data_IF_503208773412
#
_entry.id   IF_503208773412
#
_cell.length_a   1.000
_cell.length_b   1.000
_cell.length_c   1.000
_cell.angle_alpha   90.00
_cell.angle_beta   90.00
_cell.angle_gamma   90.00
#
_symmetry.space_group_name_H-M   'P 1'
#
loop_
_entity.id
_entity.type
_entity.pdbx_description
1 polymer ?
#
# COMPACT_ATOMS: atom_id res chain seq x y z
N UNK A 1 15.88 3.70 4.81
CA UNK A 1 14.41 4.23 4.78
C UNK A 1 14.52 3.41 2.97
N UNK A 2 13.21 3.31 2.75
CA UNK A 2 13.01 2.68 1.62
C UNK A 2 12.56 4.05 0.67
N UNK A 3 12.46 4.46 -0.48
CA UNK A 3 12.36 5.58 -1.30
C UNK A 3 12.07 5.72 -2.76
N UNK A 4 11.03 6.31 -2.97
CA UNK A 4 10.78 6.28 -4.63
C UNK A 4 10.72 7.71 -4.97
N UNK A 5 11.59 7.77 -6.32
CA UNK A 5 11.73 9.18 -6.93
C UNK A 5 11.41 9.04 -8.51
N UNK A 6 10.69 10.05 -8.29
CA UNK A 6 9.52 10.09 -9.96
C UNK A 6 9.53 8.66 -10.57
N UNK A 7 8.82 7.85 -9.78
CA UNK A 7 8.39 6.38 -10.24
C UNK A 7 7.49 6.95 -11.40
N UNK A 8 7.49 6.45 -12.39
CA UNK A 8 6.20 5.95 -13.34
C UNK A 8 6.68 5.10 -13.94
N UNK A 9 5.41 4.06 -14.20
CA UNK A 9 5.11 3.25 -15.11
C UNK A 9 4.15 3.06 -15.86
N UNK A 10 4.52 2.76 -17.17
CA UNK A 10 3.84 2.89 -18.27
C UNK A 10 3.60 1.49 -19.02
N UNK A 11 2.29 1.19 -19.65
CA UNK A 11 2.04 -0.07 -20.52
C UNK A 11 1.21 -0.10 -21.80
N UNK A 12 1.80 -0.63 -22.67
CA UNK A 12 1.86 -0.37 -24.27
C UNK A 12 0.32 -1.55 -24.28
N UNK A 13 -0.98 -0.91 -24.72
CA UNK A 13 -1.72 -1.33 -24.44
C UNK A 13 -2.38 -1.68 -26.33
N UNK A 14 -3.36 -2.19 -26.51
CA UNK A 14 -4.19 -2.00 -27.87
C UNK A 14 -3.42 -3.48 -28.77
N UNK A 15 -3.99 -3.96 -29.76
CA UNK A 15 -3.84 -5.37 -30.32
C UNK A 15 -2.48 -4.69 -31.14
N UNK A 16 -1.58 -4.23 -31.16
CA UNK A 16 -0.51 -3.71 -31.95
C UNK A 16 0.69 -2.61 -30.57
N UNK A 17 0.19 -2.77 -29.48
CA UNK A 17 0.67 -1.53 -28.77
C UNK A 17 1.07 -0.47 -29.43
N UNK A 18 -0.07 0.12 -29.61
CA UNK A 18 -0.27 1.08 -30.64
C UNK A 18 -0.41 2.76 -29.66
N UNK A 19 -1.21 2.32 -27.99
CA UNK A 19 -1.18 3.15 -27.17
C UNK A 19 -0.68 2.72 -25.94
N UNK A 20 -0.41 3.85 -25.15
CA UNK A 20 0.26 3.80 -24.05
C UNK A 20 -0.86 4.14 -23.25
N UNK A 21 -0.74 3.07 -21.79
CA UNK A 21 -1.38 3.69 -20.53
C UNK A 21 -0.48 3.40 -19.40
N UNK A 22 -0.81 5.23 -18.84
CA UNK A 22 0.00 5.35 -17.70
C UNK A 22 -0.69 4.91 -16.50
N UNK A 23 -0.06 3.98 -15.62
CA UNK A 23 -0.76 3.42 -14.54
C UNK A 23 -0.56 4.29 -13.18
N UNK A 24 0.88 4.62 -13.93
CA UNK A 24 1.89 5.57 -12.28
C UNK A 24 2.49 6.62 -13.05
N UNK A 25 2.32 7.79 -12.66
CA UNK A 25 2.79 8.86 -13.01
C UNK A 25 3.58 9.66 -12.42
N UNK A 26 5.15 10.01 -12.27
CA UNK A 26 5.87 10.80 -11.19
C UNK A 26 5.57 10.91 -10.39
N UNK A 27 5.45 9.26 -9.52
CA UNK A 27 5.20 9.41 -7.65
C UNK A 27 6.73 9.34 -7.05
N UNK A 28 6.35 10.56 -5.91
CA UNK A 28 7.49 10.23 -4.93
C UNK A 28 7.20 10.12 -4.11
N UNK A 29 7.55 8.69 -2.95
CA UNK A 29 7.30 8.85 -1.84
C UNK A 29 8.57 8.04 -1.12
N UNK A 30 8.65 8.60 0.07
CA UNK A 30 9.60 7.85 1.45
C UNK A 30 8.77 7.41 2.43
N UNK A 31 9.29 5.73 2.73
CA UNK A 31 8.87 4.83 3.88
C UNK A 31 9.83 5.08 4.47
N UNK A 32 9.59 5.32 6.20
CA UNK A 32 10.74 5.02 7.09
C UNK A 32 10.33 3.80 7.89
N UNK A 33 11.60 3.08 8.67
CA UNK A 33 11.00 2.64 9.81
C UNK A 33 10.27 2.96 10.67
N UNK A 34 9.39 1.73 11.44
CA UNK A 34 8.46 2.34 12.22
C UNK A 34 7.24 3.14 11.77
N UNK A 35 6.92 3.35 10.87
CA UNK A 35 5.89 4.60 10.39
C UNK A 35 4.73 3.54 9.45
N UNK A 36 3.97 3.66 9.47
CA UNK A 36 2.81 3.32 8.71
C UNK A 36 2.49 4.38 7.38
N UNK A 37 2.06 4.42 6.42
CA UNK A 37 1.71 5.49 5.37
C UNK A 37 0.75 4.41 4.77
N UNK A 38 -0.25 5.18 4.23
CA UNK A 38 -1.86 4.91 3.69
C UNK A 38 -1.53 4.97 2.17
N UNK A 39 -1.74 4.36 1.14
CA UNK A 39 -1.75 4.78 -0.12
C UNK A 39 -3.07 4.89 -0.61
N UNK A 40 -3.95 5.71 -0.64
CA UNK A 40 -5.25 5.30 -0.61
C UNK A 40 -5.85 6.26 -2.35
N UNK A 41 -7.47 5.40 -2.29
CA UNK A 41 -7.50 6.12 -3.54
C UNK A 41 -8.36 5.22 -4.51
N UNK A 42 -9.71 5.12 -5.55
CA UNK A 42 -10.32 4.55 -6.17
C UNK A 42 -10.14 2.96 -6.83
N UNK A 43 -10.25 2.04 -6.82
CA UNK A 43 -9.78 0.96 -8.50
C UNK A 43 -9.30 1.42 -8.98
N UNK A 44 -8.50 1.45 -10.03
CA UNK A 44 -7.82 1.91 -10.92
C UNK A 44 -7.02 3.04 -11.01
N UNK A 45 -6.84 4.07 -9.98
CA UNK A 45 -5.54 4.55 -9.17
C UNK A 45 -4.67 4.39 -9.17
N UNK A 46 -4.02 3.29 -9.79
CA UNK A 46 -2.32 2.94 -9.54
C UNK A 46 -1.52 2.01 -8.58
N UNK A 47 -2.54 2.02 -7.46
CA UNK A 47 -1.93 1.81 -6.06
C UNK A 47 -1.26 0.50 -5.78
N UNK A 48 -2.17 -0.71 -6.70
CA UNK A 48 -1.64 -2.10 -6.69
C UNK A 48 -0.04 -2.00 -7.67
N UNK A 49 -0.46 -1.10 -8.58
CA UNK A 49 0.91 -0.85 -9.31
C UNK A 49 1.94 -0.54 -8.75
N UNK A 50 1.86 0.42 -8.02
CA UNK A 50 2.46 0.91 -7.34
C UNK A 50 3.12 0.42 -6.15
N UNK A 51 2.85 -0.88 -5.64
CA UNK A 51 2.74 -1.27 -4.62
C UNK A 51 3.63 -2.95 -4.83
N UNK A 52 3.50 -2.98 -6.30
CA UNK A 52 4.41 -4.30 -6.85
C UNK A 52 5.58 -3.61 -7.46
N UNK A 53 5.60 -2.02 -7.95
CA UNK A 53 7.30 -1.46 -8.10
C UNK A 53 7.85 -1.42 -6.74
N UNK A 54 7.65 -0.83 -5.89
CA UNK A 54 7.94 -0.96 -4.31
C UNK A 54 8.55 -2.44 -3.78
N UNK A 55 8.11 -3.54 -4.49
CA UNK A 55 7.82 -5.14 -4.34
C UNK A 55 8.79 -5.38 -4.82
N UNK A 56 9.43 -4.97 -6.35
CA UNK A 56 10.17 -5.59 -7.19
C UNK A 56 10.11 -6.20 -8.18
N UNK A 57 8.34 -6.76 -8.10
CA UNK A 57 7.52 -7.47 -8.85
C UNK A 57 7.78 -6.73 -10.02
N UNK A 58 7.48 -5.38 -10.50
CA UNK A 58 7.18 -4.45 -11.57
C UNK A 58 8.38 -3.30 -11.68
N UNK A 59 9.24 -3.29 -12.71
CA UNK A 59 9.84 -2.29 -12.80
C UNK A 59 9.74 -1.22 -12.81
N UNK A 60 10.09 0.11 -12.59
CA UNK A 60 9.36 1.29 -13.69
C UNK A 60 9.96 1.69 -14.72
N UNK A 61 8.88 2.07 -15.31
CA UNK A 61 9.36 2.82 -16.61
C UNK A 61 10.07 4.04 -16.71
N UNK A 62 10.33 5.14 -15.74
CA UNK A 62 11.19 6.18 -15.00
C UNK A 62 11.13 6.24 -13.75
N UNK A 63 12.29 7.10 -13.20
CA UNK A 63 12.28 7.09 -11.83
C UNK A 63 13.01 5.87 -11.40
N UNK A 64 13.25 6.40 -9.90
CA UNK A 64 13.63 4.98 -8.90
C UNK A 64 13.16 4.42 -7.99
N UNK A 65 13.74 3.36 -7.42
CA UNK A 65 13.40 2.77 -6.08
C UNK A 65 14.60 2.52 -5.07
N UNK A 66 15.53 3.44 -3.81
CA UNK A 66 16.14 3.06 -3.38
C UNK A 66 15.32 2.54 -1.65
N UNK A 67 16.71 1.29 -1.07
CA UNK A 67 16.37 0.99 -0.22
C UNK A 67 18.02 1.40 1.03
N UNK A 68 17.30 2.29 1.61
CA UNK A 68 18.71 2.85 2.58
C UNK A 68 19.62 3.18 1.11
N UNK A 69 19.16 4.39 0.20
CA UNK A 69 20.22 5.10 -0.80
C UNK A 69 20.27 4.53 -1.78
N UNK A 70 20.82 3.13 -1.44
CA UNK A 70 20.88 2.40 -2.68
C UNK A 70 20.05 1.77 -3.29
N UNK A 71 20.11 1.72 -4.98
CA UNK A 71 19.38 1.40 -6.12
C UNK A 71 18.78 -0.20 -5.35
N UNK A 72 17.49 -0.09 -5.54
CA UNK A 72 16.84 -1.56 -4.64
C UNK A 72 16.75 -2.48 -6.21
N UNK A 73 17.58 -3.88 -5.69
CA UNK A 73 17.60 -4.39 -7.03
C UNK A 73 16.96 -5.78 -6.57
N UNK A 74 15.96 -6.32 -7.14
CA UNK A 74 15.11 -6.97 -6.92
C UNK A 74 15.61 -8.87 -6.97
N UNK A 75 15.78 -9.57 -5.92
CA UNK A 75 16.82 -10.42 -5.41
C UNK A 75 17.12 -11.08 -4.22
N UNK A 76 17.55 -11.89 -3.51
CA UNK A 76 17.32 -12.57 -1.97
C UNK A 76 17.59 -11.31 -1.42
N UNK A 77 18.82 -10.56 -1.30
CA UNK A 77 18.91 -9.50 -0.53
C UNK A 77 17.93 -8.88 -0.31
N UNK A 78 17.39 -8.16 -1.29
CA UNK A 78 16.02 -7.57 -1.61
C UNK A 78 14.96 -7.92 -0.85
N UNK A 79 14.67 -8.45 -1.01
CA UNK A 79 13.52 -9.66 -0.20
C UNK A 79 13.60 -10.39 0.90
N UNK A 80 15.00 -10.09 1.43
CA UNK A 80 14.67 -10.16 3.07
C UNK A 80 13.87 -9.60 4.14
N UNK A 81 14.11 -8.17 3.34
CA UNK A 81 13.67 -6.78 3.53
C UNK A 81 12.65 -6.10 3.62
N UNK A 82 12.06 -6.85 2.16
CA UNK A 82 10.49 -6.21 1.25
C UNK A 82 9.55 -7.41 1.40
N UNK A 83 9.13 -7.16 1.94
CA UNK A 83 7.88 -8.15 1.64
C UNK A 83 6.14 -7.70 1.28
N UNK A 84 5.28 -8.58 0.34
CA UNK A 84 3.94 -8.33 0.06
C UNK A 84 3.06 -8.99 0.89
N UNK A 85 2.59 -9.02 1.24
CA UNK A 85 1.03 -9.49 1.68
C UNK A 85 -0.22 -8.99 0.53
N UNK A 86 -1.06 -9.89 0.11
CA UNK A 86 -1.90 -9.49 -0.62
C UNK A 86 -3.27 -9.69 -0.37
N UNK A 87 -4.40 -9.25 -1.05
CA UNK A 87 -6.01 -9.24 -0.35
C UNK A 87 -6.42 -10.43 -0.44
N UNK A 88 -5.95 -11.74 -1.60
CA UNK A 88 -6.75 -12.66 -1.53
C UNK A 88 -5.76 -13.37 -0.68
N UNK A 89 -5.67 -13.90 0.42
CA UNK A 89 -5.11 -15.29 1.23
C UNK A 89 -5.02 -16.62 0.66
N UNK A 90 -5.84 -16.72 0.18
CA UNK A 90 -6.52 -18.13 -0.91
C UNK A 90 -5.31 -18.41 -1.65
N UNK A 91 -5.41 -17.50 -2.80
CA UNK A 91 -4.79 -17.51 -3.91
C UNK A 91 -3.15 -17.60 -3.67
N UNK A 92 -2.94 -17.14 -2.49
CA UNK A 92 -1.18 -17.58 -1.84
C UNK A 92 -0.85 -18.59 -2.12
N UNK A 93 -1.72 -19.60 -1.91
CA UNK A 93 -1.71 -21.21 -1.73
C UNK A 93 -1.93 -21.77 -2.36
N UNK A 94 -1.01 -23.29 -2.39
CA UNK A 94 -1.58 -24.00 -3.13
C UNK A 94 -2.64 -24.92 -2.84
N UNK A 95 -3.56 -25.59 -2.68
CA UNK A 95 -4.80 -26.12 -2.03
C UNK A 95 -3.79 -27.54 -1.77
N UNK A 96 -3.46 -28.20 -2.73
CA UNK A 96 -2.35 -29.58 -2.59
C UNK A 96 -1.44 -29.87 -1.72
N UNK A 97 -0.91 -28.92 -1.02
CA UNK A 97 -0.31 -28.71 -0.05
C UNK A 97 -0.56 -28.51 1.35
N UNK A 98 0.30 -28.26 2.29
CA UNK A 98 -0.21 -27.87 3.39
C UNK A 98 0.36 -26.31 3.79
N UNK A 99 -0.47 -25.47 4.20
CA UNK A 99 -0.16 -24.18 4.39
C UNK A 99 1.17 -23.62 4.94
N UNK A 100 1.24 -24.51 6.15
CA UNK A 100 3.04 -24.19 6.73
C UNK A 100 4.04 -24.94 5.71
N UNK A 101 3.65 -25.16 4.53
CA UNK A 101 4.88 -25.59 3.78
C UNK A 101 5.73 -24.28 3.20
N UNK A 102 5.04 -23.21 2.95
CA UNK A 102 5.97 -22.14 2.50
C UNK A 102 7.06 -21.44 3.66
N UNK A 103 6.77 -21.88 5.04
CA UNK A 103 7.48 -21.66 6.54
C UNK A 103 8.89 -22.54 5.81
N UNK A 104 8.96 -24.07 5.92
CA UNK A 104 10.00 -24.65 5.06
C UNK A 104 10.63 -24.04 3.56
N UNK A 105 9.88 -23.88 2.71
CA UNK A 105 10.73 -23.16 1.87
C UNK A 105 11.50 -22.18 2.34
N UNK A 106 11.41 -21.14 2.94
CA UNK A 106 12.08 -19.76 3.01
C UNK A 106 13.53 -20.27 3.96
N UNK A 107 13.29 -21.40 4.81
CA UNK A 107 14.47 -22.50 5.24
C UNK A 107 15.87 -22.14 4.46
N UNK A 108 15.03 -22.94 3.08
CA UNK A 108 15.62 -23.76 2.58
C UNK A 108 16.58 -23.15 1.61
N UNK A 109 15.94 -21.66 1.35
CA UNK A 109 16.13 -20.26 0.21
C UNK A 109 16.91 -19.61 0.88
N UNK A 110 16.79 -19.52 2.28
CA UNK A 110 17.97 -18.35 3.38
C UNK A 110 18.71 -18.54 4.18
N UNK A 111 18.11 -19.93 4.97
CA UNK A 111 18.89 -19.94 5.83
C UNK A 111 19.45 -21.27 5.42
N UNK A 112 19.49 -22.13 4.86
CA UNK A 112 20.35 -23.60 4.56
C UNK A 112 21.34 -23.98 5.59
N UNK A 113 21.54 -23.62 6.22
CA UNK A 113 22.67 -23.68 7.36
C UNK A 113 22.08 -23.78 9.07
N UNK A 114 20.61 -23.33 8.97
CA UNK A 114 19.99 -23.29 10.71
C UNK A 114 19.84 -24.66 10.47
N UNK A 115 19.63 -25.26 11.95
CA UNK A 115 19.17 -26.36 12.35
C UNK A 115 17.93 -26.74 12.53
N UNK A 116 17.17 -27.99 11.88
CA UNK A 116 15.75 -28.14 12.17
C UNK A 116 15.13 -27.75 13.39
N UNK A 117 15.75 -28.37 14.73
CA UNK A 117 15.09 -27.66 15.72
C UNK A 117 14.85 -25.85 16.06
N UNK A 118 16.00 -25.23 15.58
CA UNK A 118 16.23 -23.65 15.66
C UNK A 118 15.22 -23.44 14.82
N UNK A 119 15.25 -23.64 13.80
CA UNK A 119 14.22 -23.16 12.05
C UNK A 119 12.40 -23.71 13.46
N UNK A 120 12.10 -24.50 13.44
CA UNK A 120 11.38 -24.76 14.34
C UNK A 120 10.93 -23.69 15.20
N UNK A 121 11.57 -23.22 16.33
CA UNK A 121 11.28 -22.39 17.28
C UNK A 121 10.82 -21.23 16.75
N UNK A 122 11.61 -20.91 15.80
CA UNK A 122 11.71 -19.40 14.81
C UNK A 122 10.09 -19.57 14.23
N UNK A 123 9.85 -20.26 13.93
CA UNK A 123 8.42 -20.71 13.29
C UNK A 123 7.22 -20.82 14.35
N UNK A 124 7.63 -21.38 15.57
CA UNK A 124 6.85 -20.81 16.29
C UNK A 124 6.78 -19.50 16.83
N UNK A 125 7.52 -18.93 17.20
CA UNK A 125 7.75 -17.56 17.66
C UNK A 125 6.96 -16.59 16.86
N UNK A 126 7.25 -16.80 15.28
CA UNK A 126 6.47 -16.32 14.30
C UNK A 126 5.23 -16.21 14.33
N UNK A 127 4.85 -17.64 14.54
CA UNK A 127 3.23 -17.45 14.18
C UNK A 127 2.86 -16.79 15.58
N UNK A 128 3.43 -17.15 17.07
CA UNK A 128 3.08 -17.02 18.30
C UNK A 128 2.89 -15.48 18.29
N UNK A 129 3.94 -14.66 17.13
CA UNK A 129 3.79 -12.72 17.21
C UNK A 129 2.40 -12.37 16.41
N UNK A 130 1.93 -13.38 15.64
CA UNK A 130 0.63 -12.82 14.96
C UNK A 130 -0.45 -13.75 15.42
N UNK A 131 0.04 -13.63 16.68
CA UNK A 131 -1.36 -14.05 17.61
C UNK A 131 -1.98 -15.75 17.21
N UNK A 132 -0.89 -16.72 16.07
CA UNK A 132 -1.60 -17.75 16.03
C UNK A 132 -1.22 -18.86 16.72
N UNK A 133 -1.80 -19.85 17.29
CA UNK A 133 -1.35 -21.17 17.51
C UNK A 133 -0.67 -22.18 16.65
N UNK A 134 0.55 -22.58 17.10
CA UNK A 134 1.26 -23.13 16.11
C UNK A 134 0.42 -24.87 16.43
N UNK A 135 -0.25 -25.50 17.13
CA UNK A 135 -1.01 -26.80 17.41
C UNK A 135 -2.08 -26.64 16.71
N UNK A 136 -2.37 -25.25 16.40
CA UNK A 136 -3.86 -25.12 15.15
C UNK A 136 -3.62 -24.87 13.71
N UNK A 137 -2.41 -24.67 13.53
CA UNK A 137 -2.59 -24.11 12.30
C UNK A 137 -1.30 -25.01 11.77
N UNK A 138 -0.23 -25.71 12.25
CA UNK A 138 1.02 -26.29 11.66
C UNK A 138 0.32 -27.72 11.62
N UNK A 139 0.56 -28.45 9.97
CA UNK A 139 0.27 -29.27 9.59
C UNK A 139 -1.35 -29.23 8.71
N UNK A 140 -1.95 -28.34 8.85
CA UNK A 140 -3.30 -28.30 8.03
C UNK A 140 -3.09 -27.22 6.71
N UNK A 141 -4.50 -27.72 5.75
CA UNK A 141 -4.25 -27.83 4.64
C UNK A 141 -5.34 -26.00 3.98
N UNK A 142 -4.90 -25.28 3.51
CA UNK A 142 -5.39 -24.22 3.30
C UNK A 142 -6.82 -24.05 3.49
N UNK A 143 -7.64 -24.73 2.90
CA UNK A 143 -8.93 -25.56 2.80
C UNK A 143 -9.52 -25.27 4.51
N UNK A 144 -9.10 -25.71 5.38
CA UNK A 144 -8.74 -26.04 6.77
C UNK A 144 -8.79 -24.78 7.86
N UNK A 145 -8.35 -23.72 7.23
CA UNK A 145 -8.22 -22.52 8.09
C UNK A 145 -9.00 -21.39 7.50
N UNK A 146 -9.18 -20.43 8.03
CA UNK A 146 -10.08 -19.20 8.24
C UNK A 146 -9.15 -18.38 7.09
N UNK A 147 -9.88 -17.47 6.44
CA UNK A 147 -9.19 -16.26 6.06
C UNK A 147 -8.28 -15.49 6.61
N UNK A 148 -8.63 -15.26 7.92
CA UNK A 148 -7.75 -14.21 8.89
C UNK A 148 -6.89 -15.21 9.36
N UNK A 149 -6.68 -16.56 9.53
CA UNK A 149 -5.73 -17.37 9.92
C UNK A 149 -4.64 -17.42 9.02
N UNK A 150 -5.05 -17.74 7.84
CA UNK A 150 -4.03 -17.67 5.99
C UNK A 150 -3.59 -16.03 6.15
N UNK A 151 -4.27 -15.27 6.37
CA UNK A 151 -3.62 -13.68 6.09
C UNK A 151 -2.50 -13.58 7.00
N UNK A 152 -2.49 -13.97 8.54
CA UNK A 152 -2.08 -13.92 9.29
C UNK A 152 -0.49 -14.84 9.58
N UNK A 153 -0.99 -15.82 9.05
CA UNK A 153 0.31 -16.72 8.50
C UNK A 153 1.17 -16.40 7.55
N UNK A 154 0.67 -15.47 6.45
CA UNK A 154 1.15 -14.84 5.29
C UNK A 154 1.95 -13.43 5.94
N UNK A 155 1.71 -13.16 7.00
CA UNK A 155 2.71 -11.87 7.83
C UNK A 155 3.33 -12.27 8.61
N UNK A 156 3.25 -14.12 9.14
CA UNK A 156 4.24 -14.91 10.13
C UNK A 156 5.46 -15.15 9.06
N UNK A 157 4.85 -15.84 8.07
CA UNK A 157 5.89 -15.84 6.79
C UNK A 157 7.26 -14.82 6.39
N UNK A 158 6.98 -13.60 6.29
CA UNK A 158 7.07 -12.29 6.08
C UNK A 158 8.47 -12.08 7.15
N UNK A 159 7.75 -12.36 8.59
CA UNK A 159 8.61 -12.21 9.81
C UNK A 159 9.83 -13.22 9.87
N UNK A 160 10.00 -14.45 9.12
CA UNK A 160 10.76 -15.16 9.69
C UNK A 160 11.44 -14.44 8.58
N UNK A 161 11.97 -13.57 8.09
CA UNK A 161 12.76 -12.89 7.30
C UNK A 161 13.69 -11.57 8.11
N UNK A 162 14.90 -11.21 7.86
CA UNK A 162 14.89 -9.56 8.48
C UNK A 162 13.92 -8.21 7.98
N UNK A 163 12.35 -9.02 7.96
CA UNK A 163 11.70 -7.72 7.34
C UNK A 163 11.98 -6.61 7.91
N UNK A 164 11.98 -5.68 6.99
CA UNK A 164 12.47 -3.77 7.22
C UNK A 164 10.96 -3.29 6.73
N UNK A 165 10.07 -3.87 5.74
CA UNK A 165 8.95 -3.00 4.98
C UNK A 165 8.40 -4.04 4.08
N UNK A 166 6.47 -3.57 4.68
CA UNK A 166 5.72 -4.76 4.20
C UNK A 166 5.38 -4.06 3.44
N UNK A 167 4.39 -4.29 2.29
CA UNK A 167 3.29 -3.64 1.93
C UNK A 167 2.54 -4.60 1.74
N UNK A 168 1.24 -4.08 2.53
CA UNK A 168 -0.31 -4.63 2.99
C UNK A 168 -1.00 -4.35 1.66
N UNK A 169 -1.36 -4.98 0.68
CA UNK A 169 -2.05 -4.46 -0.64
C UNK A 169 -3.92 -4.87 0.12
N UNK A 170 -4.56 -4.34 0.42
CA UNK A 170 -6.17 -4.48 0.52
C UNK A 170 -6.28 -5.80 1.63
N UNK A 171 -5.00 -6.04 2.46
CA UNK A 171 -5.18 -7.35 3.08
C UNK A 171 -6.67 -7.65 4.23
N UNK A 172 -7.29 -6.67 4.33
CA UNK A 172 -8.63 -6.55 5.04
C UNK A 172 -9.58 -6.74 4.26
N UNK A 173 -9.83 -6.71 2.70
CA UNK A 173 -10.91 -6.54 2.55
C UNK A 173 -11.92 -7.88 2.52
N UNK A 174 -11.12 -9.17 2.66
CA UNK A 174 -12.05 -10.36 2.66
C UNK A 174 -12.23 -10.98 4.05
N UNK A 175 -12.03 -9.75 5.01
CA UNK A 175 -12.12 -10.17 6.53
C UNK A 175 -13.53 -9.54 7.13
N UNK A 176 -13.88 -10.72 8.10
CA UNK A 176 -15.12 -9.87 8.80
C UNK A 176 -14.37 -8.43 9.87
N UNK A 177 -15.39 -8.03 9.97
CA UNK A 177 -15.02 -6.68 11.11
C UNK A 177 -13.89 -7.05 12.26
N UNK A 178 -14.56 -8.32 12.70
CA UNK A 178 -13.16 -8.12 14.03
C UNK A 178 -12.04 -8.40 13.62
N UNK A 179 -11.81 -9.23 12.56
CA UNK A 179 -10.50 -9.96 12.14
C UNK A 179 -9.90 -8.88 11.14
N UNK A 180 -10.27 -7.95 11.32
CA UNK A 180 -10.02 -6.60 10.22
C UNK A 180 -9.36 -5.82 10.98
N UNK A 181 -9.81 -5.90 12.31
CA UNK A 181 -9.37 -4.54 13.63
C UNK A 181 -8.20 -5.56 14.26
N UNK A 182 -8.04 -6.75 14.47
CA UNK A 182 -6.58 -7.83 14.68
C UNK A 182 -5.71 -7.46 14.29
N UNK A 183 -6.13 -7.45 12.57
CA UNK A 183 -4.80 -7.67 11.91
C UNK A 183 -4.06 -6.04 11.74
N UNK A 184 -5.47 -5.08 11.79
CA UNK A 184 -4.93 -3.47 11.99
C UNK A 184 -3.79 -3.64 13.14
N UNK A 185 -4.15 -4.19 14.47
CA UNK A 185 -3.72 -4.07 15.65
C UNK A 185 -2.68 -4.54 15.40
N UNK A 186 -2.34 -6.03 14.88
CA UNK A 186 -0.93 -6.61 14.72
C UNK A 186 -0.07 -5.63 13.94
N UNK A 187 -0.69 -5.03 12.60
CA UNK A 187 0.22 -4.44 12.13
C UNK A 187 0.62 -3.03 13.43
N UNK A 188 -0.02 -2.78 14.17
CA UNK A 188 0.50 -1.14 14.52
C UNK A 188 1.72 -1.76 15.82
N UNK A 189 1.44 -3.45 16.10
CA UNK A 189 2.63 -4.10 17.08
C UNK A 189 3.99 -4.00 16.81
N UNK A 190 3.44 -4.66 15.09
CA UNK A 190 4.99 -4.59 14.25
C UNK A 190 5.71 -3.38 13.65
N UNK A 191 4.70 -2.41 13.49
CA UNK A 191 5.15 -0.77 13.50
C UNK A 191 5.93 -0.46 14.82
N UNK A 192 5.49 -0.18 15.62
CA UNK A 192 5.71 -0.32 17.01
C UNK A 192 7.45 -0.87 17.67
N UNK A 193 7.51 -2.22 16.61
CA UNK A 193 9.24 -3.02 16.55
C UNK A 193 10.27 -2.42 15.41
N UNK A 194 9.36 -1.13 14.78
CA UNK A 194 10.70 -0.60 13.97
C UNK A 194 9.99 -1.07 11.99
N UNK A 195 8.90 -1.69 12.00
CA UNK A 195 8.33 -2.22 10.88
C UNK A 195 8.09 -0.99 10.00
N UNK A 196 8.41 -0.75 8.73
CA UNK A 196 7.86 0.17 7.99
C UNK A 196 6.69 -0.45 6.77
N UNK A 197 5.94 -0.01 7.10
CA UNK A 197 4.33 -0.65 6.53
C UNK A 197 3.97 0.42 5.06
N UNK A 198 3.66 0.51 4.06
CA UNK A 198 2.95 0.60 2.99
C UNK A 198 1.62 -0.05 2.99
N UNK A 199 0.24 0.72 3.49
CA UNK A 199 -1.02 0.07 3.70
C UNK A 199 -1.72 0.61 2.54
N UNK A 200 -2.18 -0.11 1.46
CA UNK A 200 -3.22 0.21 0.33
C UNK A 200 -4.08 -0.59 0.83
N UNK A 201 -4.90 0.95 0.69
CA UNK A 201 -6.82 0.29 0.97
C UNK A 201 -7.58 1.26 0.43
N UNK A 202 -8.57 1.05 -0.07
CA UNK A 202 -9.28 2.14 -0.92
C UNK A 202 -10.73 2.09 0.69
N UNK A 203 -10.45 1.31 1.63
CA UNK A 203 -10.96 1.91 3.12
C UNK A 203 -10.77 3.42 3.68
N UNK A 204 -10.86 4.59 3.88
CA UNK A 204 -10.48 5.54 4.07
C UNK A 204 -10.37 5.38 6.23
N UNK A 205 -11.65 4.20 6.31
CA UNK A 205 -11.61 4.48 7.80
C UNK A 205 -10.46 3.40 8.66
N UNK A 206 -10.32 2.70 7.35
CA UNK A 206 -8.78 1.63 8.03
C UNK A 206 -7.53 2.70 7.81
N UNK A 207 -7.58 3.29 6.73
CA UNK A 207 -5.98 4.08 6.59
C UNK A 207 -6.01 5.40 7.49
N UNK A 208 -7.57 6.01 7.80
CA UNK A 208 -7.03 6.79 9.23
C UNK A 208 -7.18 6.21 10.66
N UNK A 209 -7.41 4.73 10.61
CA UNK A 209 -7.06 4.26 12.06
C UNK A 209 -5.44 3.56 12.18
N UNK A 210 -4.79 3.50 11.13
CA UNK A 210 -3.57 2.98 11.38
C UNK A 210 -2.35 3.33 11.44
N UNK A 211 -2.37 4.90 9.95
CA UNK A 211 -1.50 5.44 9.97
C UNK A 211 -1.39 7.16 10.41
N UNK A 212 -0.01 7.63 10.36
CA UNK A 212 0.55 8.55 10.46
C UNK A 212 0.50 9.25 9.55
N UNK A 213 0.35 8.85 8.34
CA UNK A 213 0.44 9.47 6.81
C UNK A 213 -0.03 8.99 5.97
N UNK A 214 -0.85 9.96 5.20
CA UNK A 214 -1.76 9.52 4.10
C UNK A 214 -0.89 9.77 2.70
N UNK A 215 -1.47 9.23 1.73
CA UNK A 215 -1.27 9.56 0.40
C UNK A 215 -2.10 9.49 -0.73
N UNK A 216 -2.63 10.48 -1.04
CA UNK A 216 -4.21 10.06 -1.92
C UNK A 216 -3.96 9.96 -3.73
N UNK A 217 -3.73 8.96 -4.06
CA UNK A 217 -3.51 8.77 -5.65
C UNK A 217 -4.84 8.92 -6.50
N UNK A 218 -4.61 9.50 -7.38
CA UNK A 218 -5.71 9.35 -8.40
C UNK A 218 -5.24 9.93 -9.56
N UNK A 219 -5.58 8.83 -10.32
CA UNK A 219 -4.92 8.54 -12.23
C UNK A 219 -3.65 8.44 -12.15
N UNK A 220 -3.15 7.93 -11.23
CA UNK A 220 -1.93 7.30 -11.22
C UNK A 220 -0.64 8.53 -10.80
N UNK A 221 -1.16 9.53 -10.41
CA UNK A 221 -0.52 11.07 -9.70
C UNK A 221 -1.06 10.92 -8.16
N UNK A 222 0.23 11.21 -7.51
CA UNK A 222 0.05 11.70 -6.03
C UNK A 222 -1.02 13.58 -6.16
N UNK A 223 -1.72 13.31 -5.93
CA UNK A 223 -2.93 14.57 -5.62
C UNK A 223 -2.84 15.14 -4.37
N UNK A 224 -2.78 14.23 -3.08
CA UNK A 224 -2.63 14.87 -1.68
C UNK A 224 -1.70 14.08 -0.91
N UNK A 225 -0.89 14.60 -0.16
CA UNK A 225 -0.03 13.63 1.09
C UNK A 225 0.09 14.58 2.52
N UNK A 226 -0.01 14.46 3.09
CA UNK A 226 0.11 15.01 4.60
C UNK A 226 0.04 13.73 5.30
N UNK A 227 0.24 14.34 6.70
CA UNK A 227 -0.68 13.71 8.07
C UNK A 227 -1.83 13.28 7.93
N UNK A 228 -1.91 11.95 8.73
CA UNK A 228 -3.23 11.27 8.02
C UNK A 228 -4.49 12.62 8.81
N UNK A 229 -4.03 13.33 9.78
CA UNK A 229 -4.95 14.28 10.84
C UNK A 229 -5.24 15.42 9.57
N UNK A 230 -4.09 16.07 8.76
CA UNK A 230 -4.30 17.18 7.70
C UNK A 230 -4.78 16.28 6.80
N UNK A 231 -4.53 15.33 6.28
CA UNK A 231 -5.60 14.92 4.90
C UNK A 231 -6.98 14.50 4.84
N UNK A 232 -7.16 13.90 6.02
CA UNK A 232 -8.63 13.44 6.86
C UNK A 232 -9.43 14.58 6.98
N UNK A 233 -8.34 15.24 7.93
CA UNK A 233 -9.61 16.71 8.57
C UNK A 233 -9.58 17.98 8.28
N UNK A 234 -8.85 18.16 6.90
CA UNK A 234 -9.07 19.21 6.20
C UNK A 234 -8.07 18.88 4.92
N UNK A 235 -9.00 18.02 3.66
CA UNK A 235 -8.85 17.61 2.50
C UNK A 235 -9.08 19.13 1.72
N UNK A 236 -7.76 19.60 0.92
CA UNK A 236 -7.20 20.55 0.11
C UNK A 236 -7.48 20.45 -1.79
N UNK A 237 -7.63 18.98 -1.41
CA UNK A 237 -7.83 18.39 -3.78
C UNK A 237 -9.13 18.15 -3.44
N UNK A 238 -10.49 18.10 -4.42
CA UNK A 238 -11.32 18.67 -5.19
C UNK A 238 -11.90 16.94 -4.74
N UNK A 239 -10.98 16.01 -5.20
CA UNK A 239 -10.77 14.36 -5.15
C UNK A 239 -10.83 13.88 -3.83
N UNK A 240 -9.85 14.58 -3.37
CA UNK A 240 -9.95 13.80 -1.22
C UNK A 240 -11.34 14.15 -1.03
N UNK A 241 -11.67 15.27 -0.87
CA UNK A 241 -13.26 16.21 -0.73
C UNK A 241 -13.98 15.18 -0.77
N UNK A 242 -13.80 14.71 -2.14
CA UNK A 242 -14.89 13.92 -2.43
C UNK A 242 -14.93 12.15 -1.97
N UNK A 243 -14.09 11.53 -2.65
CA UNK A 243 -14.00 10.67 -1.49
C UNK A 243 -14.36 10.47 -0.03
N UNK A 244 -13.67 11.41 0.33
CA UNK A 244 -14.20 11.13 2.10
C UNK A 244 -15.54 12.05 2.12
N UNK A 245 -15.99 12.40 1.68
CA UNK A 245 -17.64 12.44 1.64
C UNK A 245 -18.80 11.22 0.98
N UNK A 246 -18.28 10.54 0.62
CA UNK A 246 -18.65 9.04 0.20
C UNK A 246 -18.79 7.85 1.46
N UNK A 247 -17.86 8.31 2.31
CA UNK A 247 -18.02 7.47 3.72
C UNK A 247 -19.32 7.59 4.57
N UNK A 248 -19.80 6.87 4.48
CA UNK A 248 -21.27 6.91 5.26
C UNK A 248 -20.49 7.56 6.70
N UNK A 249 -21.10 9.10 7.37
CA UNK A 249 -20.92 9.06 8.45
C UNK A 249 -22.33 8.60 9.41
N UNK A 250 -21.66 7.52 10.32
CA UNK A 250 -22.70 7.42 11.27
C UNK A 250 -23.64 8.05 12.40
N UNK A 251 -23.21 10.04 11.77
CA UNK A 251 -24.66 11.15 12.40
C UNK A 251 -25.07 11.73 11.14
N UNK A 252 -25.05 10.97 10.28
CA UNK A 252 -25.63 11.78 9.06
C UNK A 252 -27.57 11.38 9.17
N UNK A 253 -28.08 11.58 10.02
CA UNK A 253 -29.55 11.96 9.65
C UNK A 253 -29.99 11.84 7.89
N UNK A 254 -30.69 10.48 8.07
CA UNK A 254 -31.26 10.62 6.09
C UNK A 254 -32.34 11.41 6.37
N UNK A 255 -32.00 13.02 5.63
CA UNK A 255 -32.88 13.86 5.28
C UNK A 255 -32.65 14.11 4.05
N UNK A 256 -33.55 13.99 3.18
CA UNK A 256 -33.86 13.63 1.53
C UNK A 256 -33.04 15.30 1.22
N UNK A 257 -31.89 15.18 0.66
CA UNK A 257 -31.56 16.28 0.05
C UNK A 257 -31.49 15.31 -1.56
N UNK A 258 -31.71 16.23 -2.53
CA UNK A 258 -31.56 16.23 -3.85
C UNK A 258 -30.46 15.37 -4.22
N UNK A 259 -30.39 14.17 -4.99
CA UNK A 259 -29.22 13.58 -5.80
C UNK A 259 -28.65 14.46 -6.62
N UNK A 260 -27.59 15.22 -6.53
CA UNK A 260 -26.90 16.06 -7.70
C UNK A 260 -25.79 14.87 -8.26
N UNK A 261 -26.33 14.09 -9.05
CA UNK A 261 -26.03 13.52 -9.68
C UNK A 261 -24.42 13.43 -9.80
N UNK A 262 -23.41 12.54 -10.38
CA UNK A 262 -22.49 12.59 -9.77
C UNK A 262 -21.72 13.68 -10.88
N UNK A 263 -21.02 14.77 -10.34
CA UNK A 263 -20.70 15.95 -11.56
C UNK A 263 -19.19 15.28 -11.66
N UNK A 264 -18.97 15.20 -12.97
CA UNK A 264 -17.45 15.50 -13.42
C UNK A 264 -16.79 16.13 -12.70
N UNK A 265 -15.76 15.68 -11.63
CA UNK A 265 -14.90 16.09 -11.07
C UNK A 265 -14.02 16.44 -12.69
N UNK A 266 -13.68 18.12 -12.40
CA UNK A 266 -12.95 18.30 -13.89
C UNK A 266 -11.21 17.61 -13.79
N UNK A 267 -11.18 16.33 -14.24
CA UNK A 267 -9.57 15.52 -14.07
C UNK A 267 -9.20 17.18 -14.80
N UNK A 268 -7.74 16.55 -14.30
CA UNK A 268 -6.30 17.23 -15.05
C UNK A 268 -6.97 17.48 -16.03
N UNK A 269 -7.24 16.35 -17.16
CA UNK A 269 -7.93 16.74 -18.26
C UNK A 269 -8.72 17.91 -19.05
N UNK A 270 -9.06 18.55 -17.96
CA UNK A 270 -9.73 20.23 -18.47
C UNK A 270 -8.51 21.32 -18.75
N UNK A 271 -7.33 20.61 -18.19
CA UNK A 271 -6.42 21.91 -18.67
C UNK A 271 -5.17 21.12 -19.20
N UNK A 272 -4.74 20.84 -20.69
CA UNK A 272 -3.52 21.60 -21.11
C UNK A 272 -2.19 21.87 -20.20
N UNK A 273 -2.69 22.14 -18.81
CA UNK A 273 -1.56 22.85 -17.97
C UNK A 273 -0.95 21.68 -17.14
N UNK A 274 0.43 21.33 -17.60
CA UNK A 274 1.20 20.97 -16.01
C UNK A 274 1.19 21.37 -14.74
N UNK A 275 0.59 20.37 -13.81
CA UNK A 275 0.26 20.11 -12.78
C UNK A 275 1.24 19.59 -12.11
N UNK A 276 1.33 20.26 -10.71
CA UNK A 276 2.78 20.13 -9.29
C UNK A 276 1.90 20.23 -8.02
N UNK A 277 2.71 19.47 -7.28
CA UNK A 277 2.62 18.67 -5.87
C UNK A 277 3.35 19.92 -5.20
N UNK A 278 2.12 21.10 -4.59
CA UNK A 278 3.07 21.90 -3.74
C UNK A 278 2.53 22.00 -2.62
N UNK A 279 3.66 22.41 -1.66
CA UNK A 279 3.36 22.70 -0.67
C UNK A 279 2.01 23.79 0.38
N UNK A 280 0.83 23.35 0.72
CA UNK A 280 -0.13 24.05 0.87
C UNK A 280 0.21 24.56 2.44
N UNK A 281 0.70 23.64 3.20
CA UNK A 281 0.56 24.24 4.86
C UNK A 281 1.54 23.04 4.90
N UNK A 282 2.47 23.10 6.34
CA UNK A 282 3.78 22.27 6.87
C UNK A 282 3.26 20.78 6.85
N UNK A 283 4.11 20.07 6.06
CA UNK A 283 3.95 18.76 5.81
C UNK A 283 2.39 18.50 4.54
N UNK A 284 1.95 19.57 4.23
CA UNK A 284 0.81 18.82 3.58
C UNK A 284 0.46 19.17 2.07
N UNK A 285 0.95 18.42 1.30
CA UNK A 285 1.19 18.28 0.11
C UNK A 285 -0.19 18.35 -0.45
N UNK A 286 -0.39 18.98 -2.02
CA UNK A 286 -1.70 18.92 -2.74
C UNK A 286 -1.32 19.19 -4.34
N UNK A 287 -2.03 18.71 -5.10
CA UNK A 287 -1.43 18.99 -6.39
C UNK A 287 -2.04 20.05 -6.72
N UNK A 288 -1.65 21.11 -7.37
CA UNK A 288 -2.35 22.12 -8.13
C UNK A 288 -2.39 22.29 -9.52
N UNK A 289 -3.05 22.83 -10.43
CA UNK A 289 -2.68 23.34 -11.64
C UNK A 289 -1.40 24.14 -11.87
N UNK A 290 -0.54 24.47 -12.68
CA UNK A 290 -0.20 25.65 -13.18
C UNK A 290 -0.27 26.54 -13.84
N UNK A 291 -1.14 27.84 -13.23
CA UNK A 291 -1.38 28.49 -13.39
C UNK A 291 -0.16 29.58 -14.54
N UNK A 292 -0.02 29.59 -15.86
CA UNK A 292 0.87 30.19 -16.37
C UNK A 292 1.04 31.84 -16.11
N UNK A 293 2.29 32.34 -15.59
CA UNK A 293 2.27 33.74 -15.04
C UNK A 293 2.10 34.13 -16.54
N UNK A 294 1.16 35.10 -16.81
CA UNK A 294 0.73 36.02 -17.61
C UNK A 294 1.73 37.15 -17.64
N UNK A 295 3.02 36.73 -18.85
CA UNK A 295 3.96 38.28 -18.64
C UNK A 295 3.24 39.53 -18.94
N UNK A 296 3.69 40.25 -17.99
CA UNK A 296 3.45 41.43 -17.86
C UNK A 296 4.39 42.10 -19.33
N UNK A 297 3.18 42.25 -20.22
CA UNK A 297 3.90 43.06 -21.59
C UNK A 297 4.54 44.45 -20.52
N UNK A 298 5.39 45.06 -20.53
CA UNK A 298 5.99 46.15 -20.80
C UNK A 298 5.40 46.99 -21.79
N UNK A 299 4.36 47.79 -21.76
CA UNK A 299 3.95 49.03 -22.59
C UNK A 299 4.93 50.49 -22.32
N UNK A 300 5.49 50.60 -23.40
CA UNK A 300 6.76 51.48 -23.64
C UNK A 300 5.43 52.38 -24.34
#
# INVERSE_FOLDING_TARGET
MLSLEGVTKTYRVGAFGTSTLTAVDDVSLDLAPGEVVSLIGESGSGKTTLGKMVLGLLPPTRGRITLDGERARPGKAYYRHVQGVFQDPFSCYNPVFKADRVLTMIRGEYFPGVADSEWQGRIETSLKDVGLDPGQILGRYPHQLSGGQLQRLLIARALLLDLRYLVADEITSMLDASTRIDVLNLLADLKARGLGVLFVTHDLSLGNYISERAVVLYRGQVVESGSTSAVFGNPLHPYTTRLLSSVPRLTARWGGGEDDGPGEVPGPDGHEGSSTLVEAEPGHLVRRAVTGTTSLRSAS
#
